data_IF_204421060859
#
_entry.id   IF_204421060859
#
_cell.length_a   1.000
_cell.length_b   1.000
_cell.length_c   1.000
_cell.angle_alpha   90.00
_cell.angle_beta   90.00
_cell.angle_gamma   90.00
#
_symmetry.space_group_name_H-M   'P 1'
#
loop_
_entity.id
_entity.type
_entity.pdbx_description
1 polymer ?
#
# COMPACT_ATOMS: atom_id res chain seq x y z
N UNK A 1 -10.16 -7.52 -0.43
CA UNK A 1 -9.16 -6.86 -0.73
C UNK A 1 -8.09 -7.35 -1.71
N UNK A 2 -7.98 -6.41 -3.16
CA UNK A 2 -7.98 -6.75 -4.27
C UNK A 2 -6.30 -6.84 -4.21
N UNK A 3 -5.91 -7.97 -5.34
CA UNK A 3 -4.33 -8.33 -5.43
C UNK A 3 -3.22 -7.52 -5.25
N UNK A 4 -3.63 -6.15 -6.06
CA UNK A 4 -2.86 -5.18 -6.74
C UNK A 4 -3.90 -3.86 -6.53
N UNK A 5 -3.42 -2.89 -6.15
CA UNK A 5 -4.20 -1.35 -5.81
C UNK A 5 -2.80 -0.50 -6.38
N UNK A 6 -3.55 0.51 -7.38
CA UNK A 6 -3.11 1.77 -7.47
C UNK A 6 -3.71 3.11 -6.84
N UNK A 7 -2.98 4.02 -6.10
CA UNK A 7 -3.43 4.83 -5.41
C UNK A 7 -3.37 6.41 -6.89
N UNK A 8 -4.65 6.76 -7.25
CA UNK A 8 -4.23 7.92 -8.01
C UNK A 8 -5.00 9.09 -7.04
N UNK A 9 -5.16 9.06 -5.95
CA UNK A 9 -5.00 9.95 -4.68
C UNK A 9 -4.80 9.16 -3.06
N UNK A 10 -4.22 9.55 -2.62
CA UNK A 10 -3.59 8.69 -1.46
C UNK A 10 -3.07 9.50 -0.16
N UNK A 11 -3.34 9.19 1.06
CA UNK A 11 -3.06 9.98 2.38
C UNK A 11 -2.96 9.46 3.17
N UNK A 12 -1.73 9.40 3.83
CA UNK A 12 -0.73 8.61 5.04
C UNK A 12 -1.93 8.71 6.27
N UNK A 13 -1.74 7.55 7.56
CA UNK A 13 -2.73 7.85 8.85
C UNK A 13 -1.94 7.82 9.70
N UNK A 14 -0.85 8.03 9.64
CA UNK A 14 0.34 8.14 10.69
C UNK A 14 0.26 7.28 11.77
N UNK A 15 0.51 5.55 11.58
CA UNK A 15 0.52 4.62 12.13
C UNK A 15 1.98 4.32 12.60
N UNK A 16 2.63 3.58 13.16
CA UNK A 16 3.09 3.46 14.17
C UNK A 16 4.13 4.77 14.11
N UNK A 17 3.89 5.68 14.34
CA UNK A 17 5.16 6.47 14.17
C UNK A 17 5.24 7.24 13.16
N UNK A 18 5.22 6.77 11.97
CA UNK A 18 5.35 7.16 10.86
C UNK A 18 4.54 9.17 11.14
N UNK A 19 4.96 9.22 9.66
CA UNK A 19 4.27 10.81 9.22
C UNK A 19 2.90 10.55 8.89
N UNK A 20 1.84 11.41 8.83
CA UNK A 20 0.44 11.98 8.28
C UNK A 20 0.51 12.58 7.37
N UNK A 21 -0.39 12.31 6.38
CA UNK A 21 -0.50 13.62 5.91
C UNK A 21 -1.11 13.23 4.12
N UNK A 22 -1.22 14.02 2.97
CA UNK A 22 -1.05 13.55 1.89
C UNK A 22 -0.26 13.50 0.80
N UNK A 23 0.52 12.29 0.28
CA UNK A 23 0.96 12.19 -0.92
C UNK A 23 0.80 13.03 -2.07
N UNK A 24 1.46 13.59 -2.87
CA UNK A 24 1.86 14.22 -4.28
C UNK A 24 1.61 13.29 -4.91
N UNK A 25 0.36 12.79 -5.04
CA UNK A 25 0.05 11.79 -6.59
C UNK A 25 -0.24 12.71 -7.44
N UNK A 26 0.92 12.49 -8.87
CA UNK A 26 0.49 13.21 -9.72
C UNK A 26 -0.78 12.41 -10.67
N UNK A 27 -2.07 12.79 -10.21
CA UNK A 27 -3.35 12.14 -10.95
C UNK A 27 -3.33 11.66 -12.50
N UNK A 28 -2.59 12.53 -13.42
CA UNK A 28 -2.68 12.02 -14.56
C UNK A 28 -1.31 11.15 -14.93
N UNK A 29 -0.64 10.81 -14.62
CA UNK A 29 0.10 10.19 -14.50
C UNK A 29 -0.23 8.41 -13.82
N UNK A 30 -0.65 8.23 -12.55
CA UNK A 30 -1.15 7.59 -11.81
C UNK A 30 -2.28 6.98 -12.95
N UNK A 31 -3.46 7.64 -13.34
CA UNK A 31 -4.50 7.11 -14.56
C UNK A 31 -3.71 6.56 -16.15
N UNK A 32 -2.59 7.50 -16.58
CA UNK A 32 -2.02 6.52 -17.57
C UNK A 32 -1.50 5.74 -16.86
N UNK A 33 -0.62 5.24 -16.15
CA UNK A 33 0.04 3.94 -15.09
C UNK A 33 -1.04 2.73 -15.53
N UNK A 34 -2.10 3.22 -14.58
CA UNK A 34 -3.22 2.23 -14.77
C UNK A 34 -3.62 1.82 -15.74
N UNK A 35 -4.03 2.46 -16.55
CA UNK A 35 -4.46 1.88 -18.25
C UNK A 35 -3.60 1.38 -18.91
N UNK A 36 -2.03 1.60 -18.69
CA UNK A 36 -0.84 0.89 -19.60
C UNK A 36 -0.56 -0.89 -18.77
N UNK A 37 -0.92 -0.74 -17.24
CA UNK A 37 -0.78 -1.56 -16.33
C UNK A 37 -2.01 -2.82 -16.82
N UNK A 38 -3.77 -2.28 -16.91
CA UNK A 38 -4.25 -2.99 -17.73
C UNK A 38 -4.27 -3.17 -18.72
N UNK A 39 -4.00 -2.71 -20.11
CA UNK A 39 -3.59 -3.10 -21.11
C UNK A 39 -2.40 -3.95 -21.68
N UNK A 40 -1.62 -4.11 -20.88
CA UNK A 40 -0.84 -5.47 -20.19
C UNK A 40 -1.23 -6.89 -19.81
N UNK A 41 -2.77 -6.64 -19.69
CA UNK A 41 -3.42 -8.06 -19.42
C UNK A 41 -3.29 -7.92 -17.97
N UNK A 42 -3.18 -7.05 -16.81
CA UNK A 42 -3.18 -7.29 -15.44
C UNK A 42 -4.30 -6.39 -14.72
N UNK A 43 -4.96 -7.08 -14.30
CA UNK A 43 -6.23 -6.46 -13.35
C UNK A 43 -5.69 -5.65 -12.02
N UNK A 44 -5.91 -4.44 -12.59
CA UNK A 44 -5.66 -3.56 -11.14
C UNK A 44 -6.53 -2.54 -10.79
N UNK A 45 -6.46 -2.78 -9.71
CA UNK A 45 -7.49 -1.96 -8.72
C UNK A 45 -6.96 -0.57 -9.01
N UNK A 46 -8.43 0.46 -8.64
CA UNK A 46 -7.41 2.03 -8.73
C UNK A 46 -7.98 2.75 -7.60
N UNK A 47 -7.57 3.09 -6.54
CA UNK A 47 -8.21 3.92 -5.74
C UNK A 47 -7.93 5.44 -5.61
N UNK A 48 -9.24 6.41 -5.65
CA UNK A 48 -8.67 7.99 -5.35
C UNK A 48 -8.85 8.43 -4.42
N UNK A 49 -9.08 7.98 -3.49
CA UNK A 49 -9.06 7.60 -1.74
C UNK A 49 -7.95 7.03 -0.61
N UNK A 50 -6.81 6.50 -1.42
CA UNK A 50 -5.81 5.39 -0.67
C UNK A 50 -5.51 5.77 0.86
N UNK A 51 -6.25 4.77 1.53
CA UNK A 51 -5.40 5.26 2.49
C UNK A 51 -4.68 4.64 2.71
N UNK A 52 -2.78 5.12 3.10
CA UNK A 52 -1.33 4.19 3.14
C UNK A 52 -1.16 4.21 4.38
N UNK A 53 -0.41 3.25 4.92
CA UNK A 53 0.03 3.08 6.42
C UNK A 53 1.70 3.26 6.06
N UNK A 54 2.11 2.91 7.74
CA UNK A 54 3.35 3.20 7.78
C UNK A 54 4.48 2.29 6.89
N UNK A 55 3.91 1.37 5.96
CA UNK A 55 4.79 0.19 4.96
C UNK A 55 4.50 1.56 3.88
N UNK A 56 4.37 2.30 3.77
CA UNK A 56 4.55 3.54 2.62
C UNK A 56 4.94 4.47 2.90
N UNK A 57 4.66 5.26 5.01
CA UNK A 57 5.21 6.41 4.80
C UNK A 57 6.60 6.24 5.30
N UNK A 58 7.30 5.30 6.17
CA UNK A 58 8.30 4.97 6.72
C UNK A 58 9.52 4.91 5.29
N UNK A 59 9.35 4.47 4.72
CA UNK A 59 10.25 4.70 3.57
C UNK A 59 10.36 5.82 2.92
N UNK A 60 9.42 6.62 2.43
CA UNK A 60 9.13 7.96 2.30
C UNK A 60 10.14 8.72 3.30
N UNK A 61 9.76 8.89 4.22
CA UNK A 61 10.80 9.60 5.36
C UNK A 61 12.24 9.66 5.76
N UNK A 62 12.57 8.26 5.63
CA UNK A 62 13.79 7.67 6.19
C UNK A 62 14.51 7.51 5.29
N UNK A 63 14.19 7.68 3.90
CA UNK A 63 14.94 7.40 2.58
C UNK A 63 15.15 8.85 1.81
N UNK A 64 13.95 9.58 1.89
CA UNK A 64 13.44 11.11 0.77
C UNK A 64 13.35 12.07 1.92
N UNK A 65 13.39 12.19 3.16
CA UNK A 65 13.13 12.71 4.38
C UNK A 65 11.77 14.18 4.55
N UNK A 66 10.65 12.84 4.08
CA UNK A 66 9.11 13.48 4.10
C UNK A 66 8.14 12.74 2.70
N UNK A 67 7.23 12.76 3.55
CA UNK A 67 5.96 11.91 2.28
C UNK A 67 5.84 13.00 1.09
N UNK A 68 6.20 14.46 1.07
CA UNK A 68 5.93 15.23 0.10
C UNK A 68 7.09 16.45 -0.70
N UNK A 69 8.45 14.93 -0.74
CA UNK A 69 9.59 15.67 -1.27
C UNK A 69 9.72 15.31 -2.71
N UNK A 70 8.85 14.38 -3.36
CA UNK A 70 8.90 14.05 -4.91
C UNK A 70 7.55 13.63 -5.19
N UNK A 71 7.11 13.64 -6.10
CA UNK A 71 5.74 12.87 -6.56
C UNK A 71 5.77 11.29 -6.61
N UNK A 72 4.60 10.67 -6.20
CA UNK A 72 4.68 9.20 -5.58
C UNK A 72 3.90 8.79 -6.18
N UNK A 73 3.55 7.54 -6.62
CA UNK A 73 2.79 6.42 -7.28
C UNK A 73 2.57 5.29 -6.54
N UNK A 74 1.32 5.60 -5.51
CA UNK A 74 1.52 4.06 -4.59
C UNK A 74 0.96 3.40 -5.16
N UNK A 75 1.82 2.12 -4.92
CA UNK A 75 0.99 1.03 -5.38
C UNK A 75 1.11 -0.53 -4.02
N UNK A 76 -0.02 -0.51 -4.26
CA UNK A 76 -0.31 -1.75 -2.95
C UNK A 76 -0.12 -3.03 -3.60
N UNK A 77 0.37 -4.29 -2.63
CA UNK A 77 0.59 -5.46 -3.21
C UNK A 77 -0.25 -6.37 -2.31
N UNK A 78 -1.05 -7.33 -2.69
CA UNK A 78 -1.51 -7.87 -1.07
C UNK A 78 -0.80 -9.13 -0.67
N UNK A 79 0.13 -8.45 0.49
CA UNK A 79 0.79 -9.41 1.14
C UNK A 79 0.05 -10.33 2.49
N UNK A 80 -1.06 -10.25 2.69
CA UNK A 80 -1.73 -10.65 4.17
C UNK A 80 -2.94 -10.98 3.88
N UNK A 81 -3.71 -10.97 3.24
CA UNK A 81 -5.16 -11.85 3.38
C UNK A 81 -5.06 -12.91 2.20
N UNK A 82 -5.06 -13.74 2.91
CA UNK A 82 -5.49 -14.89 1.42
C UNK A 82 -6.86 -14.73 0.65
N UNK A 83 -6.86 -15.20 -0.74
CA UNK A 83 -5.62 -15.59 -1.80
C UNK A 83 -4.91 -14.51 -2.00
N UNK A 84 -3.13 -14.57 -1.89
CA UNK A 84 -2.41 -14.22 -2.23
C UNK A 84 -1.50 -13.96 -3.64
N UNK A 85 -1.62 -13.18 -4.70
CA UNK A 85 -0.65 -13.07 -5.71
C UNK A 85 0.74 -13.84 -5.93
N UNK A 86 1.21 -14.71 -6.63
CA UNK A 86 1.63 -15.31 -6.87
C UNK A 86 2.93 -14.80 -7.23
N UNK A 87 4.56 -15.15 -7.04
CA UNK A 87 5.52 -14.13 -7.67
C UNK A 87 5.20 -13.53 -8.68
N UNK A 88 5.27 -14.61 -9.85
CA UNK A 88 5.24 -14.80 -11.26
C UNK A 88 4.51 -13.35 -11.35
N UNK A 89 3.25 -13.42 -10.77
CA UNK A 89 1.84 -12.33 -10.97
C UNK A 89 2.54 -10.77 -10.70
N UNK A 90 3.70 -10.82 -9.34
CA UNK A 90 3.78 -9.49 -8.65
C UNK A 90 5.26 -9.26 -10.07
N UNK A 91 6.07 -10.23 -10.47
CA UNK A 91 6.76 -9.89 -11.58
C UNK A 91 5.98 -9.12 -12.47
N UNK A 92 5.26 -9.84 -13.11
CA UNK A 92 4.72 -9.00 -14.65
C UNK A 92 4.19 -8.04 -14.31
N UNK A 93 3.67 -7.62 -12.63
CA UNK A 93 3.11 -5.76 -12.43
C UNK A 93 4.33 -5.26 -12.19
N UNK A 94 5.05 -5.75 -12.01
CA UNK A 94 6.55 -4.98 -11.65
C UNK A 94 7.08 -4.87 -13.09
N UNK A 95 6.89 -5.33 -14.35
CA UNK A 95 7.35 -5.73 -15.63
C UNK A 95 6.31 -4.44 -16.31
N UNK A 96 5.07 -4.34 -16.41
CA UNK A 96 4.60 -3.77 -17.05
C UNK A 96 4.18 -1.80 -16.34
N UNK A 97 4.42 -2.11 -14.95
CA UNK A 97 4.81 -0.52 -14.78
C UNK A 97 5.79 -0.22 -15.00
N UNK A 98 7.28 -1.20 -15.16
CA UNK A 98 8.77 -0.57 -15.69
C UNK A 98 8.41 -0.07 -16.99
N UNK A 99 7.95 -1.30 -17.82
CA UNK A 99 7.76 -0.66 -19.65
C UNK A 99 7.27 0.79 -19.25
N UNK A 100 5.86 1.27 -18.35
CA UNK A 100 5.33 2.10 -19.05
C UNK A 100 6.36 3.50 -18.25
N UNK A 101 6.63 3.67 -17.29
CA UNK A 101 7.71 4.12 -16.76
C UNK A 101 9.51 4.92 -18.04
N UNK A 102 9.31 3.86 -18.42
CA UNK A 102 10.56 4.11 -19.58
C UNK A 102 10.28 4.80 -20.38
N UNK A 103 8.66 5.27 -20.62
CA UNK A 103 8.42 6.06 -21.96
C UNK A 103 8.10 7.41 -20.98
N UNK A 104 8.18 7.46 -19.88
CA UNK A 104 8.81 9.00 -19.31
C UNK A 104 9.97 9.59 -19.40
N UNK A 105 10.35 10.62 -20.02
CA UNK A 105 11.00 11.02 -20.14
C UNK A 105 11.46 11.79 -18.69
N UNK A 106 11.44 11.02 -17.44
CA UNK A 106 12.13 11.26 -16.55
C UNK A 106 12.75 10.33 -15.76
N UNK A 107 13.65 10.47 -14.33
CA UNK A 107 14.15 9.40 -13.77
C UNK A 107 13.36 9.25 -12.42
N UNK A 108 13.48 7.74 -12.69
CA UNK A 108 12.14 7.36 -11.86
C UNK A 108 12.79 6.31 -10.86
N UNK A 109 12.02 6.28 -9.55
CA UNK A 109 13.20 5.21 -8.53
C UNK A 109 11.95 4.17 -7.97
N UNK A 110 12.29 2.89 -7.77
CA UNK A 110 11.24 2.37 -7.30
C UNK A 110 11.70 1.99 -6.19
N UNK A 111 10.75 2.03 -5.33
CA UNK A 111 10.90 1.91 -3.73
C UNK A 111 10.12 0.69 -3.57
N UNK A 112 10.65 -0.38 -3.12
CA UNK A 112 9.93 -1.85 -2.57
C UNK A 112 10.20 -2.29 -0.87
N UNK A 113 8.81 -1.64 -0.40
CA UNK A 113 8.76 -1.88 1.38
C UNK A 113 8.78 -3.17 1.79
N UNK A 114 8.44 -3.47 3.36
CA UNK A 114 8.57 -4.71 3.48
C UNK A 114 9.60 -5.89 3.72
N UNK A 115 9.32 -6.86 4.84
CA UNK A 115 10.56 -7.85 4.69
C UNK A 115 11.46 -7.79 5.97
N UNK A 116 12.70 -8.25 6.36
CA UNK A 116 12.81 -9.77 5.34
C UNK A 116 11.52 -10.46 6.64
N UNK A 117 12.72 -11.86 7.10
CA UNK A 117 12.02 -12.73 7.95
C UNK A 117 11.38 -12.33 9.05
N UNK A 118 10.23 -11.74 9.37
CA UNK A 118 9.23 -11.80 10.59
C UNK A 118 8.06 -12.41 10.91
N UNK A 119 7.50 -12.71 11.81
CA UNK A 119 6.13 -12.95 11.72
C UNK A 119 5.16 -12.14 12.86
N UNK A 120 4.72 -11.14 12.26
CA UNK A 120 3.43 -9.70 12.15
C UNK A 120 2.47 -10.71 12.80
N UNK A 121 1.66 -10.30 13.90
CA UNK A 121 0.54 -11.05 14.45
C UNK A 121 -0.61 -10.42 13.59
N UNK A 122 -0.78 -11.30 12.04
CA UNK A 122 -1.85 -10.63 11.65
C UNK A 122 -3.18 -11.73 11.56
N UNK A 123 -4.44 -11.07 11.98
CA UNK A 123 -5.85 -11.43 12.25
C UNK A 123 -5.71 -12.49 10.92
N UNK A 124 -6.29 -13.84 11.21
CA UNK A 124 -6.52 -14.44 9.95
C UNK A 124 -7.99 -14.70 10.27
N UNK A 125 -9.35 -13.88 9.00
CA UNK A 125 -10.38 -14.90 8.97
C UNK A 125 -11.26 -15.63 9.15
N UNK A 126 -10.50 -16.79 8.99
CA UNK A 126 -10.95 -18.30 9.64
C UNK A 126 -10.79 -18.72 10.51
N UNK A 127 -9.59 -17.98 11.62
CA UNK A 127 -9.64 -17.91 13.14
C UNK A 127 -10.11 -17.03 13.83
N UNK A 128 -10.43 -15.88 13.53
CA UNK A 128 -10.64 -14.57 14.68
C UNK A 128 -12.19 -15.10 14.93
N UNK A 129 -12.21 -14.64 16.04
CA UNK A 129 -13.42 -14.59 16.77
C UNK A 129 -14.40 -13.21 16.55
N UNK A 130 -15.83 -13.30 17.13
CA UNK A 130 -16.26 -12.56 16.50
C UNK A 130 -16.26 -10.73 15.87
N UNK A 131 -15.60 -10.34 17.25
CA UNK A 131 -15.01 -9.16 17.41
C UNK A 131 -14.07 -8.84 16.42
N UNK A 132 -12.79 -9.77 16.32
CA UNK A 132 -12.21 -9.37 15.36
C UNK A 132 -12.55 -9.55 14.05
N UNK A 133 -13.39 -10.59 13.63
CA UNK A 133 -14.28 -10.75 12.49
C UNK A 133 -15.23 -9.75 11.80
N UNK A 134 -15.61 -8.83 12.67
CA UNK A 134 -16.14 -7.72 12.20
C UNK A 134 -15.20 -6.66 11.90
N UNK A 135 -14.28 -6.20 12.61
CA UNK A 135 -13.08 -5.35 12.13
C UNK A 135 -12.22 -5.63 10.92
N UNK A 136 -12.57 -7.01 10.74
CA UNK A 136 -11.67 -7.70 9.22
C UNK A 136 -12.66 -7.30 8.21
N UNK A 137 -14.03 -7.35 8.55
CA UNK A 137 -14.98 -7.05 7.45
C UNK A 137 -15.50 -5.31 7.28
N UNK A 138 -14.69 -4.67 7.90
CA UNK A 138 -14.76 -3.54 7.76
C UNK A 138 -15.28 -2.35 8.99
N UNK A 139 -15.51 -2.62 9.91
CA UNK A 139 -15.54 -1.82 11.14
C UNK A 139 -14.32 -1.44 11.34
N UNK A 140 -12.91 -2.24 11.24
CA UNK A 140 -11.69 -1.89 11.96
C UNK A 140 -11.18 -0.57 11.07
N UNK A 141 -11.73 0.02 9.90
CA UNK A 141 -11.42 1.42 9.58
C UNK A 141 -11.45 2.70 10.64
N UNK A 142 -12.63 2.92 11.31
CA UNK A 142 -12.87 3.69 12.25
C UNK A 142 -12.43 3.33 13.10
N UNK A 143 -10.84 3.03 14.53
CA UNK A 143 -11.32 2.26 15.61
C UNK A 143 -11.02 3.14 16.57
N UNK A 144 -11.23 3.51 17.31
CA UNK A 144 -11.67 4.58 18.73
C UNK A 144 -9.97 4.64 18.74
N UNK A 145 -9.76 5.59 19.39
CA UNK A 145 -8.41 6.27 19.35
C UNK A 145 -7.45 5.27 20.07
N UNK A 146 -8.33 4.60 21.19
CA UNK A 146 -7.47 3.61 22.41
C UNK A 146 -7.84 2.49 22.06
N UNK A 147 -8.33 1.68 20.94
CA UNK A 147 -7.96 0.85 20.49
C UNK A 147 -6.61 0.79 19.37
N UNK A 148 -7.07 1.80 19.14
CA UNK A 148 -5.31 2.21 17.26
C UNK A 148 -3.99 2.54 18.23
N UNK A 149 -4.12 2.59 19.58
CA UNK A 149 -2.67 3.15 20.56
C UNK A 149 -2.32 1.49 21.35
N UNK A 150 -3.74 0.71 21.23
CA UNK A 150 -3.25 -0.61 21.74
C UNK A 150 -2.67 -1.55 20.52
N UNK A 151 -3.20 -1.51 19.32
CA UNK A 151 -2.63 -2.23 18.21
C UNK A 151 -1.43 -1.95 17.91
N UNK A 152 -1.08 -0.82 17.79
CA UNK A 152 0.32 -0.03 17.78
C UNK A 152 1.24 -0.50 19.05
N UNK A 153 0.91 -0.60 19.86
CA UNK A 153 1.83 -1.20 21.01
C UNK A 153 1.90 -2.78 20.60
N UNK A 154 1.64 -3.22 20.18
CA UNK A 154 1.38 -4.73 19.88
C UNK A 154 2.20 -5.63 18.83
N UNK A 155 2.53 -4.54 18.31
CA UNK A 155 3.94 -5.01 17.27
C UNK A 155 5.32 -4.61 17.51
N UNK A 156 5.33 -3.55 18.68
CA UNK A 156 6.70 -3.40 19.64
C UNK A 156 7.11 -4.77 20.27
N UNK A 157 8.19 -5.59 19.41
CA UNK A 157 8.48 -6.66 20.03
C UNK A 157 9.75 -6.86 19.58
#
# INVERSE_FOLDING_TARGET
MPPFCLGVGATAIGDFGSAAGELPVPVELAEACAHAVMKSGIDLAVSYCMQVDHGFAQPLEFLLGGLDKVPVLPVFINGVATPLPGFQRTRMLGEAIGRFTSTLNKRVLFLGSGGLSHQPPVPELAKADAHMRDRLLGSGKDLPASERELRQQREYW
#
